data_IF_068008803143
#
_entry.id   IF_068008803143
#
_cell.length_a   1.000
_cell.length_b   1.000
_cell.length_c   1.000
_cell.angle_alpha   90.00
_cell.angle_beta   90.00
_cell.angle_gamma   90.00
#
_symmetry.space_group_name_H-M   'P 1'
#
loop_
_entity.id
_entity.type
_entity.pdbx_description
1 polymer ?
#
# COMPACT_ATOMS: atom_id res chain seq x y z
N UNK A 1 20.75 52.87 -25.50
CA UNK A 1 22.13 52.54 -25.63
C UNK A 1 22.21 51.85 -23.81
N UNK A 2 22.20 50.65 -23.75
CA UNK A 2 23.80 50.29 -23.65
C UNK A 2 24.60 49.99 -22.22
N UNK A 3 24.17 49.17 -21.59
CA UNK A 3 24.98 47.90 -21.59
C UNK A 3 26.29 48.02 -20.16
N UNK A 4 26.24 46.98 -19.11
CA UNK A 4 27.20 46.00 -19.55
C UNK A 4 26.86 45.43 -18.62
N UNK A 5 26.53 43.91 -18.11
CA UNK A 5 26.85 42.36 -17.56
C UNK A 5 27.06 42.24 -15.80
N UNK A 6 26.83 41.04 -15.41
CA UNK A 6 26.93 39.53 -15.38
C UNK A 6 26.57 39.42 -14.17
N UNK A 7 26.05 37.63 -14.20
CA UNK A 7 25.90 36.61 -13.39
C UNK A 7 25.89 36.76 -11.66
N UNK A 8 25.38 36.08 -11.33
CA UNK A 8 25.15 34.53 -10.92
C UNK A 8 24.66 33.82 -10.08
N UNK A 9 23.74 32.63 -9.96
CA UNK A 9 23.47 31.77 -8.73
C UNK A 9 22.34 31.84 -7.90
N UNK A 10 21.59 30.88 -8.12
CA UNK A 10 20.51 30.10 -7.63
C UNK A 10 19.75 30.60 -6.47
N UNK A 11 18.26 30.47 -6.33
CA UNK A 11 17.51 30.27 -5.55
C UNK A 11 16.46 29.21 -6.13
N UNK A 12 16.85 27.93 -6.16
CA UNK A 12 15.33 27.00 -6.38
C UNK A 12 15.35 26.92 -4.85
N UNK A 13 14.54 26.23 -4.93
CA UNK A 13 13.52 25.68 -3.02
C UNK A 13 12.75 27.02 -3.05
N UNK A 14 11.66 27.65 -3.08
CA UNK A 14 9.97 28.22 -3.26
C UNK A 14 9.30 27.51 -2.77
N UNK A 15 9.63 26.13 -2.47
CA UNK A 15 8.46 25.33 -2.20
C UNK A 15 7.80 25.38 -0.75
N UNK A 16 6.73 26.67 -0.99
CA UNK A 16 5.46 26.44 0.05
C UNK A 16 4.95 25.04 0.57
N UNK A 17 5.68 25.10 1.84
CA UNK A 17 4.69 24.32 3.07
C UNK A 17 3.08 24.39 2.60
N UNK A 18 2.53 23.25 1.77
CA UNK A 18 0.96 23.35 1.86
C UNK A 18 0.11 23.60 3.72
N UNK A 19 0.28 24.78 4.12
CA UNK A 19 -1.04 24.79 5.32
C UNK A 19 -1.68 23.68 5.53
N UNK A 20 -2.25 23.19 6.42
CA UNK A 20 -2.90 22.22 6.58
C UNK A 20 -2.98 21.02 5.66
N UNK A 21 -2.49 19.60 6.08
CA UNK A 21 -2.34 18.70 6.03
C UNK A 21 -3.33 17.99 6.75
N UNK A 22 -4.63 18.35 7.09
CA UNK A 22 -5.41 17.88 8.25
C UNK A 22 -5.37 16.29 8.53
N UNK A 23 -4.99 16.08 9.48
CA UNK A 23 -5.16 14.91 10.28
C UNK A 23 -6.21 14.10 10.27
N UNK A 24 -6.44 13.03 9.44
CA UNK A 24 -7.82 12.42 9.71
C UNK A 24 -7.76 11.53 10.73
N UNK A 25 -8.98 12.22 11.56
CA UNK A 25 -10.04 11.94 12.80
C UNK A 25 -11.23 10.80 12.77
N UNK A 26 -11.08 9.73 12.81
CA UNK A 26 -11.99 9.17 13.17
C UNK A 26 -12.85 8.36 14.14
N UNK A 27 -14.04 8.56 13.95
CA UNK A 27 -14.53 8.37 15.61
C UNK A 27 -14.86 6.76 15.53
N UNK A 28 -14.47 5.70 16.84
CA UNK A 28 -14.79 4.41 16.72
C UNK A 28 -16.02 4.43 17.97
N UNK A 29 -16.28 3.00 18.20
CA UNK A 29 -17.48 2.65 19.61
C UNK A 29 -15.91 2.80 21.08
N UNK A 30 -14.74 2.42 20.17
CA UNK A 30 -13.72 2.75 21.77
C UNK A 30 -12.66 3.93 21.96
N UNK A 31 -13.17 4.81 20.74
CA UNK A 31 -12.63 6.39 20.95
C UNK A 31 -12.32 6.75 19.61
N UNK A 32 -11.52 7.87 19.85
CA UNK A 32 -10.67 8.78 18.46
C UNK A 32 -10.05 7.91 17.99
N UNK A 33 -9.98 7.44 16.58
CA UNK A 33 -8.52 6.99 16.26
C UNK A 33 -8.09 8.33 15.33
N UNK A 34 -6.72 8.26 15.55
CA UNK A 34 -5.76 9.81 15.03
C UNK A 34 -5.18 8.73 13.86
N UNK A 35 -5.02 9.12 12.36
CA UNK A 35 -4.52 8.92 11.55
C UNK A 35 -3.20 9.61 11.39
N UNK A 36 -1.76 9.44 11.36
CA UNK A 36 -0.78 10.12 11.18
C UNK A 36 0.26 9.69 10.07
N UNK A 37 1.13 10.86 9.81
CA UNK A 37 2.21 10.64 8.95
C UNK A 37 2.84 9.06 9.94
N UNK A 38 3.74 7.96 9.08
CA UNK A 38 4.58 7.49 9.56
C UNK A 38 6.16 7.62 9.85
N UNK A 39 6.46 8.07 10.95
CA UNK A 39 8.04 8.55 11.12
C UNK A 39 8.80 7.51 11.44
N UNK A 40 10.30 7.80 10.92
CA UNK A 40 11.34 6.92 10.71
C UNK A 40 12.01 6.05 12.55
N UNK A 41 11.26 7.00 13.21
CA UNK A 41 11.03 5.95 14.83
C UNK A 41 10.10 5.06 14.82
N UNK A 42 9.21 5.01 14.01
CA UNK A 42 7.88 3.90 13.82
C UNK A 42 8.38 3.04 13.33
N UNK A 43 9.40 2.93 12.65
CA UNK A 43 9.48 1.97 11.44
C UNK A 43 9.36 0.34 12.08
N UNK A 44 10.49 0.18 13.04
CA UNK A 44 10.81 -0.98 13.50
C UNK A 44 9.36 -1.87 14.52
N UNK A 45 8.27 -0.68 14.63
CA UNK A 45 7.17 -1.09 15.14
C UNK A 45 6.49 -1.18 14.07
N UNK A 46 5.96 -0.74 12.81
CA UNK A 46 5.45 -0.94 11.94
C UNK A 46 6.04 -2.53 10.90
N UNK A 47 6.99 -2.47 11.07
CA UNK A 47 8.01 -3.73 10.49
C UNK A 47 7.20 -5.00 11.01
N UNK A 48 7.80 -4.85 12.61
CA UNK A 48 7.06 -6.22 13.48
C UNK A 48 5.58 -6.37 13.64
N UNK A 49 4.45 -5.49 13.20
CA UNK A 49 3.22 -4.97 13.30
C UNK A 49 2.94 -5.48 11.27
N UNK A 50 2.94 -5.28 10.55
CA UNK A 50 3.38 -6.21 8.82
C UNK A 50 3.85 -7.35 9.32
N UNK A 51 4.51 -7.76 9.30
CA UNK A 51 5.44 -9.02 9.69
C UNK A 51 4.62 -9.91 10.42
N UNK A 52 3.98 -9.44 11.76
CA UNK A 52 2.80 -10.10 12.54
C UNK A 52 1.33 -10.60 11.93
N UNK A 53 1.24 -9.41 11.06
CA UNK A 53 -0.18 -9.29 10.55
C UNK A 53 -0.12 -10.28 9.43
N UNK A 54 0.55 -10.08 8.35
CA UNK A 54 0.73 -10.55 6.69
C UNK A 54 1.27 -12.56 7.09
N UNK A 55 1.62 -12.56 8.15
CA UNK A 55 2.07 -14.20 8.25
C UNK A 55 1.05 -14.96 7.91
N UNK A 56 -0.15 -14.59 8.27
CA UNK A 56 -1.40 -15.98 8.04
C UNK A 56 -1.29 -15.70 6.49
N UNK A 57 -1.66 -14.58 5.94
CA UNK A 57 -2.16 -14.38 4.34
C UNK A 57 -1.39 -15.73 3.69
N UNK A 58 -2.23 -15.75 2.86
CA UNK A 58 -2.30 -17.08 1.86
C UNK A 58 -0.87 -16.88 0.65
N UNK A 59 -0.57 -16.15 0.46
CA UNK A 59 0.24 -15.08 -0.66
C UNK A 59 1.59 -15.56 0.08
N UNK A 60 1.78 -15.24 1.42
CA UNK A 60 2.72 -15.15 2.81
C UNK A 60 3.47 -16.71 2.72
N UNK A 61 2.26 -17.44 3.12
CA UNK A 61 2.23 -18.69 3.35
C UNK A 61 3.42 -19.53 2.03
N UNK A 62 2.22 -19.35 0.90
CA UNK A 62 2.70 -20.14 -0.48
C UNK A 62 4.41 -18.98 -0.39
N UNK A 63 4.60 -18.01 0.14
CA UNK A 63 6.08 -17.87 -0.04
C UNK A 63 7.26 -18.47 1.18
N UNK A 64 6.54 -18.57 2.02
CA UNK A 64 7.60 -18.62 3.42
C UNK A 64 7.06 -20.30 3.09
N UNK A 65 6.98 -21.26 2.71
CA UNK A 65 7.03 -22.59 2.59
C UNK A 65 7.63 -22.98 1.54
N UNK A 66 8.22 -21.98 0.65
CA UNK A 66 9.04 -22.44 -0.31
C UNK A 66 10.47 -21.94 0.25
N UNK A 67 10.83 -20.73 1.27
CA UNK A 67 11.50 -20.11 1.60
C UNK A 67 12.59 -21.17 2.59
N UNK A 68 13.90 -21.78 2.22
CA UNK A 68 14.59 -22.62 2.61
C UNK A 68 15.72 -21.89 3.38
N UNK A 69 15.60 -20.33 3.42
CA UNK A 69 16.85 -19.56 3.75
C UNK A 69 16.99 -19.81 5.31
N UNK A 70 18.19 -19.67 5.99
CA UNK A 70 18.51 -19.96 7.53
C UNK A 70 17.88 -18.79 7.85
N UNK A 71 17.86 -17.42 7.30
CA UNK A 71 17.32 -15.98 8.06
C UNK A 71 16.12 -15.78 7.22
N UNK A 72 15.31 -15.43 7.97
CA UNK A 72 14.15 -14.42 7.31
C UNK A 72 14.52 -12.78 7.24
N UNK A 73 15.92 -12.55 7.41
CA UNK A 73 16.61 -11.24 7.66
C UNK A 73 16.06 -10.53 5.67
N UNK A 74 16.25 -11.20 4.79
CA UNK A 74 15.48 -9.93 3.63
C UNK A 74 14.37 -9.38 3.35
N UNK A 75 13.77 -10.56 4.13
CA UNK A 75 12.11 -9.99 4.06
C UNK A 75 12.13 -8.98 5.30
N UNK A 76 12.47 -8.90 6.22
CA UNK A 76 12.48 -8.02 7.19
C UNK A 76 13.24 -6.89 6.80
N UNK A 77 14.32 -6.49 6.09
CA UNK A 77 15.15 -5.90 5.25
C UNK A 77 14.03 -5.44 4.60
N UNK A 78 13.52 -5.73 3.32
CA UNK A 78 12.82 -5.59 2.35
C UNK A 78 11.68 -4.24 2.72
N UNK A 79 10.70 -5.13 3.81
CA UNK A 79 9.95 -4.50 4.63
C UNK A 79 10.64 -2.73 5.14
N UNK A 80 11.24 -3.06 5.52
CA UNK A 80 12.04 -1.84 6.93
C UNK A 80 12.69 -1.36 5.41
N UNK A 81 13.43 -1.20 4.19
CA UNK A 81 13.57 -0.16 3.36
C UNK A 81 12.18 0.18 2.59
N UNK A 82 11.44 -0.77 2.46
CA UNK A 82 10.26 -0.45 1.78
C UNK A 82 9.32 1.01 2.73
N UNK A 83 9.30 0.92 4.03
CA UNK A 83 8.81 1.91 4.99
C UNK A 83 9.60 3.48 4.43
N UNK A 84 10.92 3.20 4.76
CA UNK A 84 12.15 4.05 4.40
C UNK A 84 11.52 5.23 3.56
N UNK A 85 11.47 4.28 2.00
CA UNK A 85 10.91 4.68 0.77
C UNK A 85 9.63 5.53 1.24
N UNK A 86 8.97 5.02 1.87
CA UNK A 86 7.50 5.01 1.98
C UNK A 86 7.36 6.93 2.71
N UNK A 87 8.31 6.93 4.01
CA UNK A 87 7.98 7.67 5.19
C UNK A 87 9.08 8.67 4.03
N UNK A 88 9.85 8.76 3.34
CA UNK A 88 11.11 9.85 2.74
C UNK A 88 9.93 10.27 1.62
N UNK A 89 8.93 9.69 0.81
CA UNK A 89 7.99 10.58 0.01
C UNK A 89 6.99 10.43 0.27
N UNK A 90 6.27 10.73 1.62
CA UNK A 90 4.90 11.04 2.80
C UNK A 90 4.27 10.38 2.05
N UNK A 91 3.84 8.52 1.45
CA UNK A 91 3.38 7.84 1.53
C UNK A 91 2.96 6.58 2.29
N UNK A 92 3.26 6.89 3.72
CA UNK A 92 3.29 6.06 4.63
C UNK A 92 2.20 6.65 5.55
N UNK A 93 1.35 6.12 6.43
CA UNK A 93 0.50 6.86 7.49
C UNK A 93 0.05 5.42 8.07
N UNK A 94 -0.42 5.75 9.70
CA UNK A 94 -0.20 4.73 10.62
C UNK A 94 -0.85 5.32 12.04
N UNK A 95 -1.92 4.54 12.76
CA UNK A 95 -2.06 4.47 13.99
C UNK A 95 -1.61 4.01 14.75
N UNK A 96 -1.22 5.09 16.06
CA UNK A 96 -0.42 4.40 17.49
C UNK A 96 1.11 4.05 17.34
N UNK A 97 1.46 4.77 16.19
CA UNK A 97 3.60 4.07 15.93
C UNK A 97 3.71 3.22 15.62
N UNK A 98 2.91 2.78 14.42
CA UNK A 98 2.82 1.40 13.93
C UNK A 98 2.17 0.32 14.43
N UNK A 99 1.29 0.58 15.04
CA UNK A 99 -0.20 -0.55 15.43
C UNK A 99 -0.23 -0.93 14.45
N UNK A 100 -0.56 0.29 13.22
CA UNK A 100 -1.54 -0.13 11.95
C UNK A 100 -1.10 0.98 11.15
N UNK A 101 -0.56 0.53 10.03
CA UNK A 101 -0.07 1.08 8.89
C UNK A 101 -0.50 0.78 7.44
N UNK A 102 -0.75 1.91 6.75
CA UNK A 102 -0.95 1.95 5.14
C UNK A 102 0.34 2.43 4.86
N UNK A 103 0.47 2.11 3.35
CA UNK A 103 1.23 2.93 2.46
C UNK A 103 0.51 2.83 0.92
N UNK A 104 0.83 3.99 0.16
CA UNK A 104 0.63 4.11 -0.87
C UNK A 104 0.84 4.63 -1.94
N UNK A 105 0.46 4.50 -3.59
CA UNK A 105 1.67 4.59 -4.57
C UNK A 105 0.80 5.80 -5.09
N UNK A 106 1.53 7.03 -5.46
CA UNK A 106 0.80 8.01 -6.74
C UNK A 106 1.13 7.07 -8.32
N UNK A 107 -0.17 7.67 -9.05
CA UNK A 107 0.24 7.66 -10.92
C UNK A 107 1.18 8.40 -10.89
N UNK A 108 1.88 7.32 -11.51
CA UNK A 108 3.26 7.67 -12.30
C UNK A 108 4.38 7.04 -11.16
N UNK A 109 4.05 6.86 -9.91
CA UNK A 109 5.26 6.68 -8.78
C UNK A 109 5.99 4.94 -9.46
N UNK A 110 7.35 5.02 -9.47
CA UNK A 110 7.95 3.67 -9.50
C UNK A 110 7.41 2.35 -8.70
N UNK A 111 7.62 1.32 -9.11
CA UNK A 111 6.90 0.37 -8.25
C UNK A 111 7.72 0.50 -7.32
N UNK A 112 9.04 -0.10 -7.18
CA UNK A 112 10.22 0.24 -5.75
C UNK A 112 10.71 1.65 -5.68
N UNK A 113 11.19 2.05 -4.64
CA UNK A 113 12.08 3.41 -4.26
C UNK A 113 13.40 3.10 -4.84
N UNK A 114 14.12 4.47 -5.02
CA UNK A 114 15.37 4.48 -5.42
C UNK A 114 16.01 3.28 -4.47
N UNK A 115 16.32 3.60 -3.14
CA UNK A 115 17.00 2.51 -2.38
C UNK A 115 16.77 1.23 -2.34
N UNK A 116 15.18 0.76 -2.43
CA UNK A 116 14.65 -0.64 -2.78
C UNK A 116 15.51 -1.29 -3.97
N UNK A 117 15.40 -0.36 -4.88
CA UNK A 117 15.45 0.02 -6.34
C UNK A 117 17.49 -0.44 -6.11
N UNK A 118 17.76 0.23 -5.72
CA UNK A 118 19.64 -0.19 -5.38
C UNK A 118 19.75 -1.32 -4.58
N UNK A 119 18.91 -1.85 -3.11
CA UNK A 119 19.63 -2.52 -2.63
C UNK A 119 18.91 -4.02 -3.32
N UNK A 120 18.36 -4.25 -3.95
CA UNK A 120 17.31 -5.37 -4.75
C UNK A 120 18.68 -5.78 -5.98
N UNK A 121 19.32 -4.70 -6.58
CA UNK A 121 20.22 -5.04 -7.15
C UNK A 121 21.28 -5.57 -6.79
N UNK A 122 21.69 -5.56 -5.67
CA UNK A 122 23.03 -6.19 -5.19
C UNK A 122 22.68 -8.17 -5.37
N UNK A 123 24.14 -8.46 -5.51
CA UNK A 123 24.10 -9.65 -6.17
C UNK A 123 23.44 -10.55 -5.26
N UNK A 124 23.62 -10.37 -3.62
CA UNK A 124 22.98 -11.15 -2.53
C UNK A 124 22.44 -11.64 -2.61
N UNK A 125 21.17 -10.68 -2.90
CA UNK A 125 19.73 -10.98 -2.76
C UNK A 125 19.32 -12.19 -4.17
N UNK A 126 19.38 -12.13 -4.81
CA UNK A 126 19.60 -12.81 -5.81
C UNK A 126 19.64 -14.48 -6.00
N UNK A 127 21.28 -14.72 -4.80
CA UNK A 127 21.77 -15.77 -4.40
C UNK A 127 20.84 -16.63 -3.64
N UNK A 128 20.22 -15.95 -2.82
CA UNK A 128 20.09 -16.06 -1.23
C UNK A 128 18.32 -16.73 -1.64
N UNK A 129 17.84 -16.67 -2.30
CA UNK A 129 16.29 -17.41 -2.71
C UNK A 129 16.80 -18.47 -3.33
N UNK A 130 15.64 -19.54 -2.47
CA UNK A 130 15.87 -20.71 -3.33
C UNK A 130 15.08 -20.30 -4.79
N UNK A 131 15.51 -21.90 -5.42
CA UNK A 131 14.82 -22.15 -7.05
C UNK A 131 13.43 -22.34 -6.81
N UNK A 132 12.71 -22.62 -5.81
CA UNK A 132 11.10 -23.18 -5.90
C UNK A 132 10.57 -21.64 -5.27
N UNK A 133 11.54 -20.71 -4.22
CA UNK A 133 10.49 -19.09 -4.18
C UNK A 133 10.50 -18.55 -5.26
N UNK A 134 11.83 -17.81 -5.94
CA UNK A 134 12.25 -17.63 -7.06
C UNK A 134 10.89 -17.90 -8.03
N UNK A 135 10.61 -19.33 -8.45
CA UNK A 135 9.53 -19.85 -9.35
C UNK A 135 8.16 -19.23 -8.64
N UNK A 136 7.49 -19.30 -7.46
CA UNK A 136 6.41 -18.95 -6.96
C UNK A 136 6.68 -17.15 -6.87
N UNK A 137 7.78 -16.69 -6.70
CA UNK A 137 7.68 -15.38 -7.13
C UNK A 137 7.01 -14.76 -8.58
N UNK A 138 7.86 -15.60 -9.22
CA UNK A 138 7.67 -15.23 -10.73
C UNK A 138 5.87 -15.91 -11.84
N UNK A 139 5.63 -16.52 -10.65
CA UNK A 139 4.01 -17.17 -11.46
C UNK A 139 3.22 -15.85 -10.65
N UNK A 140 3.33 -15.28 -9.31
CA UNK A 140 2.47 -14.64 -8.64
C UNK A 140 2.58 -13.34 -9.40
N UNK A 141 4.12 -12.51 -9.52
CA UNK A 141 4.27 -11.69 -10.67
C UNK A 141 3.45 -11.60 -11.72
N UNK A 142 3.62 -12.64 -12.35
CA UNK A 142 3.34 -12.82 -13.85
C UNK A 142 1.51 -13.04 -14.00
N UNK A 143 0.84 -13.59 -12.86
CA UNK A 143 -0.35 -13.26 -12.51
C UNK A 143 -0.88 -12.07 -12.32
N UNK A 144 -0.29 -11.63 -11.19
CA UNK A 144 -0.82 -10.14 -11.10
C UNK A 144 -0.54 -9.08 -12.16
N UNK A 145 0.72 -9.42 -12.90
CA UNK A 145 0.75 -8.31 -14.06
C UNK A 145 -0.19 -8.31 -15.17
N UNK A 146 -0.55 -9.37 -15.65
CA UNK A 146 -2.01 -9.86 -16.87
C UNK A 146 -2.67 -9.67 -16.03
N UNK A 147 -3.78 -9.73 -14.89
CA UNK A 147 -4.86 -9.43 -14.22
C UNK A 147 -4.37 -7.96 -14.15
N UNK A 148 -3.79 -6.93 -13.55
CA UNK A 148 -3.96 -5.29 -13.45
C UNK A 148 -4.14 -5.03 -14.84
N UNK A 149 -3.10 -5.61 -16.24
CA UNK A 149 -3.23 -4.82 -17.32
C UNK A 149 -4.64 -5.28 -18.00
N UNK A 150 -4.77 -6.61 -17.69
CA UNK A 150 -6.18 -7.46 -18.65
C UNK A 150 -7.77 -6.21 -17.67
N UNK A 151 -7.78 -5.81 -16.79
CA UNK A 151 -8.61 -5.35 -15.86
C UNK A 151 -8.59 -3.60 -15.89
N UNK A 152 -7.07 -3.06 -15.57
CA UNK A 152 -7.15 -1.53 -15.28
C UNK A 152 -6.49 -1.04 -16.85
N UNK A 153 -5.90 -1.51 -17.42
CA UNK A 153 -5.19 -1.39 -18.97
C UNK A 153 -4.37 -0.13 -18.54
N UNK A 154 -4.37 0.39 -19.03
CA UNK A 154 -3.52 1.78 -19.42
C UNK A 154 -3.91 2.85 -18.43
N UNK A 155 -5.11 2.96 -17.76
CA UNK A 155 -5.73 3.82 -16.44
C UNK A 155 -4.93 3.81 -15.25
N UNK A 156 -4.29 2.31 -15.43
CA UNK A 156 -3.58 2.12 -14.05
C UNK A 156 -2.29 3.20 -13.53
N UNK A 157 -1.68 4.05 -14.51
CA UNK A 157 -0.76 4.77 -14.49
C UNK A 157 -1.57 6.13 -14.14
N UNK A 158 -3.10 6.69 -13.80
CA UNK A 158 -3.52 7.48 -13.68
C UNK A 158 -4.20 7.39 -11.99
N UNK A 159 -3.94 6.10 -11.74
CA UNK A 159 -4.78 5.43 -10.29
C UNK A 159 -3.55 5.50 -9.10
N UNK A 160 -4.69 5.91 -7.83
CA UNK A 160 -3.33 5.39 -6.58
C UNK A 160 -3.63 4.02 -6.46
N UNK A 161 -2.89 3.43 -5.93
CA UNK A 161 -2.24 2.00 -5.36
C UNK A 161 -2.57 1.65 -3.83
N UNK A 162 -3.70 1.26 -3.15
CA UNK A 162 -3.20 1.16 -1.63
C UNK A 162 -2.76 -0.49 -1.63
N UNK A 163 -1.13 0.11 -0.98
CA UNK A 163 -0.05 -1.16 -0.21
C UNK A 163 0.52 -1.47 0.89
N UNK A 164 0.79 -2.29 1.58
CA UNK A 164 1.59 -2.41 2.93
C UNK A 164 0.44 -2.23 3.84
N UNK A 165 -1.22 -2.34 3.79
CA UNK A 165 -2.06 -2.19 4.79
C UNK A 165 -1.46 -3.52 5.77
N UNK A 166 -1.68 -3.17 7.08
CA UNK A 166 -1.54 -4.01 7.82
C UNK A 166 -1.91 -3.55 9.48
N UNK A 167 -2.73 -3.98 10.33
CA UNK A 167 -2.75 -3.83 11.42
C UNK A 167 -2.46 -5.04 12.56
N UNK A 168 -1.80 -4.73 13.86
CA UNK A 168 -1.33 -5.67 14.81
C UNK A 168 -1.90 -6.48 14.98
N UNK A 169 -2.18 -8.22 14.96
CA UNK A 169 -3.16 -8.86 15.76
C UNK A 169 -3.89 -8.63 16.68
N UNK A 170 -3.18 -8.26 18.13
CA UNK A 170 -3.63 -7.69 19.16
C UNK A 170 -4.81 -6.03 18.94
N UNK A 171 -4.56 -5.83 17.84
CA UNK A 171 -4.93 -4.65 17.35
C UNK A 171 -6.37 -4.52 16.18
N UNK A 172 -6.43 -5.39 16.10
CA UNK A 172 -7.13 -6.31 15.20
C UNK A 172 -8.69 -6.06 15.42
N UNK A 173 -9.76 -5.72 14.84
CA UNK A 173 -11.26 -5.70 15.33
C UNK A 173 -11.59 -4.52 15.86
N UNK A 174 -10.55 -3.07 15.60
CA UNK A 174 -10.77 -1.81 16.18
C UNK A 174 -10.97 -0.65 14.93
N UNK A 175 -11.13 -1.37 14.26
CA UNK A 175 -11.46 -0.09 12.88
C UNK A 175 -10.50 0.58 12.56
N UNK A 176 -8.99 0.14 13.22
CA UNK A 176 -7.54 0.89 12.45
C UNK A 176 -7.83 0.56 11.24
N UNK A 177 -7.50 -0.59 10.43
CA UNK A 177 -7.67 -0.75 8.81
C UNK A 177 -8.45 0.19 7.92
N UNK A 178 -9.82 -0.09 8.95
CA UNK A 178 -11.05 1.03 8.15
C UNK A 178 -10.74 2.21 8.07
N UNK A 179 -10.27 2.61 9.64
CA UNK A 179 -9.67 4.18 8.93
C UNK A 179 -8.50 4.62 8.23
N UNK A 180 -7.39 3.95 8.12
CA UNK A 180 -6.53 4.34 7.25
C UNK A 180 -6.84 3.83 5.95
N UNK A 181 -7.62 3.25 5.47
CA UNK A 181 -8.14 3.10 4.44
C UNK A 181 -9.45 3.88 3.69
N UNK A 182 -9.97 5.03 4.63
CA UNK A 182 -10.84 5.57 4.48
C UNK A 182 -10.30 6.99 4.49
N UNK A 183 -9.15 7.03 5.12
CA UNK A 183 -8.24 8.32 4.57
C UNK A 183 -7.74 8.12 3.47
N UNK A 184 -6.81 7.27 3.31
CA UNK A 184 -6.60 6.74 1.55
C UNK A 184 -7.86 7.42 0.64
N UNK A 185 -8.62 7.01 0.58
CA UNK A 185 -10.13 7.02 -0.32
C UNK A 185 -10.61 8.76 -0.35
N UNK A 186 -10.66 9.66 1.09
CA UNK A 186 -10.72 10.66 1.04
C UNK A 186 -9.89 11.50 0.34
N UNK A 187 -8.66 11.03 0.64
CA UNK A 187 -7.61 11.79 -0.23
C UNK A 187 -7.67 11.73 -1.49
N UNK A 188 -8.23 10.38 -1.94
CA UNK A 188 -8.87 10.27 -3.29
C UNK A 188 -9.30 10.70 -4.30
N UNK A 189 -11.03 10.90 -3.71
CA UNK A 189 -12.25 11.04 -4.12
C UNK A 189 -11.74 12.54 -4.02
N UNK A 190 -10.99 13.48 -2.61
CA UNK A 190 -10.73 15.09 -3.46
C UNK A 190 -9.81 15.30 -4.54
N UNK A 191 -9.19 14.22 -5.23
CA UNK A 191 -8.02 14.50 -6.39
C UNK A 191 -8.93 13.68 -7.52
N UNK A 192 -9.66 13.56 -7.51
CA UNK A 192 -10.86 12.64 -8.42
C UNK A 192 -9.94 11.42 -9.20
N UNK A 193 -9.40 10.50 -8.14
CA UNK A 193 -8.58 9.63 -8.69
C UNK A 193 -9.03 8.02 -8.03
N UNK A 194 -9.07 7.17 -8.91
CA UNK A 194 -9.42 6.15 -8.60
C UNK A 194 -8.48 4.98 -7.58
N UNK A 195 -8.33 4.05 -6.48
CA UNK A 195 -7.91 3.26 -5.89
C UNK A 195 -7.90 2.31 -6.27
N UNK A 196 -6.81 1.33 -6.48
CA UNK A 196 -6.54 0.43 -6.57
C UNK A 196 -5.77 -0.76 -5.66
N UNK A 197 -5.93 -2.04 -5.26
CA UNK A 197 -5.47 -3.00 -4.56
C UNK A 197 -5.26 -4.54 -4.92
N UNK A 198 -4.24 -4.96 -4.38
CA UNK A 198 -4.34 -6.34 -4.63
C UNK A 198 -4.34 -6.99 -2.99
N UNK A 199 -4.82 -8.24 -3.25
CA UNK A 199 -5.32 -8.76 -1.83
C UNK A 199 -5.42 -10.24 -2.10
N UNK A 200 -5.17 -10.64 -1.29
CA UNK A 200 -5.32 -12.22 -1.18
C UNK A 200 -6.69 -12.76 -0.64
N UNK A 201 -6.84 -12.63 0.68
CA UNK A 201 -8.12 -13.22 1.59
C UNK A 201 -8.86 -12.28 2.02
N UNK A 202 -8.26 -10.41 1.68
CA UNK A 202 -9.09 -9.72 2.46
C UNK A 202 -9.96 -9.59 1.40
N UNK A 203 -10.84 -9.84 0.55
CA UNK A 203 -11.88 -9.43 -0.33
C UNK A 203 -13.11 -8.85 0.48
N UNK A 204 -13.62 -9.18 1.42
CA UNK A 204 -14.81 -9.08 2.25
C UNK A 204 -14.53 -7.56 2.89
N UNK A 205 -13.41 -7.60 3.35
CA UNK A 205 -12.86 -6.17 3.80
C UNK A 205 -12.76 -4.65 2.94
N UNK A 206 -12.85 -4.86 1.70
CA UNK A 206 -12.36 -4.39 0.75
C UNK A 206 -13.99 -3.65 0.20
N UNK A 207 -14.70 -4.85 0.18
CA UNK A 207 -15.82 -4.69 -0.76
C UNK A 207 -16.86 -3.35 0.64
N UNK A 208 -16.59 -4.42 1.82
CA UNK A 208 -17.24 -3.48 2.53
C UNK A 208 -17.14 -1.58 2.31
N UNK A 209 -15.67 -1.27 2.23
CA UNK A 209 -14.98 -0.08 1.03
C UNK A 209 -15.27 0.66 0.11
N UNK A 210 -16.35 -0.63 -0.37
CA UNK A 210 -16.69 0.30 -1.70
C UNK A 210 -15.94 0.00 -2.74
N UNK A 211 -14.43 -1.12 -2.73
CA UNK A 211 -14.21 -1.12 -3.58
C UNK A 211 -14.75 -2.79 -4.30
N UNK A 212 -14.52 -2.85 -5.57
CA UNK A 212 -15.02 -4.06 -6.58
C UNK A 212 -14.04 -4.90 -7.30
N UNK A 213 -14.31 -6.33 -7.13
CA UNK A 213 -13.53 -7.32 -7.62
C UNK A 213 -13.65 -6.87 -9.37
N UNK A 214 -12.31 -6.73 -9.47
CA UNK A 214 -11.85 -6.19 -11.16
C UNK A 214 -11.26 -7.53 -12.24
N UNK A 215 -10.54 -8.26 -11.59
CA UNK A 215 -9.63 -9.36 -11.70
C UNK A 215 -9.36 -10.23 -10.49
N UNK A 216 -9.67 -11.44 -10.77
CA UNK A 216 -9.04 -12.70 -9.74
C UNK A 216 -8.49 -14.05 -10.84
N UNK A 217 -7.39 -14.62 -9.98
CA UNK A 217 -6.72 -15.71 -10.35
C UNK A 217 -5.99 -16.54 -8.80
N UNK A 218 -5.45 -17.76 -9.34
CA UNK A 218 -4.94 -18.97 -8.77
C UNK A 218 -3.90 -18.59 -8.57
N UNK A 219 -3.18 -19.09 -7.53
CA UNK A 219 -1.65 -19.61 -7.73
C UNK A 219 -1.19 -20.89 -7.06
N UNK A 220 -0.41 -21.40 -6.93
CA UNK A 220 -0.01 -22.74 -6.56
C UNK A 220 -1.10 -23.89 -6.84
N UNK A 221 -2.13 -23.80 -8.12
CA UNK A 221 -2.82 -24.54 -8.65
C UNK A 221 -2.09 -25.57 -8.85
N UNK A 222 -1.00 -25.64 -10.13
CA UNK A 222 -0.31 -26.80 -10.72
C UNK A 222 1.83 -26.83 -10.35
N UNK A 223 1.18 -26.53 -8.92
CA UNK A 223 2.71 -26.13 -8.31
C UNK A 223 2.86 -27.60 -7.38
N UNK A 224 3.54 -28.76 -7.80
CA UNK A 224 3.37 -29.89 -6.87
C UNK A 224 4.23 -30.04 -5.98
N UNK A 225 5.05 -29.11 -5.70
CA UNK A 225 5.98 -28.60 -4.51
C UNK A 225 4.95 -28.18 -3.64
N UNK A 226 3.53 -27.65 -3.94
CA UNK A 226 2.41 -26.68 -2.82
C UNK A 226 1.55 -27.39 -2.27
N UNK A 227 1.60 -28.01 -1.16
CA UNK A 227 0.85 -28.70 -0.65
C UNK A 227 -0.19 -27.76 -0.34
N UNK A 228 -0.66 -26.74 0.09
CA UNK A 228 -1.90 -26.17 0.71
C UNK A 228 -2.79 -25.78 -0.74
N UNK A 229 -4.19 -25.19 0.34
CA UNK A 229 -5.14 -24.69 -1.10
C UNK A 229 -4.76 -23.86 -2.35
N UNK A 230 -5.06 -23.85 -3.41
CA UNK A 230 -5.10 -22.58 -4.11
C UNK A 230 -4.97 -21.14 -3.83
N UNK A 231 -3.82 -20.31 -3.71
CA UNK A 231 -4.09 -19.46 -3.41
C UNK A 231 -4.23 -17.96 -4.10
N UNK A 232 -5.19 -17.45 -3.61
CA UNK A 232 -6.22 -16.50 -4.02
C UNK A 232 -5.19 -15.01 -4.76
N UNK A 233 -5.41 -15.00 -6.00
CA UNK A 233 -5.49 -13.42 -6.22
C UNK A 233 -6.40 -12.45 -6.50
N UNK A 234 -6.40 -11.46 -5.83
CA UNK A 234 -7.72 -10.26 -6.52
C UNK A 234 -7.24 -8.97 -6.55
N UNK A 235 -7.15 -8.71 -7.89
CA UNK A 235 -7.29 -7.19 -8.18
C UNK A 235 -8.74 -6.40 -7.59
N UNK A 236 -8.99 -5.47 -6.90
CA UNK A 236 -10.20 -4.63 -6.44
C UNK A 236 -9.63 -3.07 -6.78
N UNK A 237 -10.91 -2.60 -7.33
CA UNK A 237 -10.94 -1.07 -7.40
C UNK A 237 -11.70 -0.38 -7.19
N UNK A 238 -11.67 0.72 -6.55
CA UNK A 238 -12.74 1.95 -6.09
C UNK A 238 -12.81 3.19 -6.87
N UNK A 239 -13.68 3.57 -7.25
CA UNK A 239 -14.02 4.80 -8.28
C UNK A 239 -14.03 5.75 -7.24
N UNK A 240 -13.52 7.11 -7.79
CA UNK A 240 -13.65 7.85 -6.78
C UNK A 240 -15.34 8.79 -6.52
N UNK A 241 -15.20 9.04 -5.53
CA UNK A 241 -17.08 9.42 -5.20
C UNK A 241 -16.96 11.24 -5.76
N UNK A 242 -18.11 11.65 -6.04
CA UNK A 242 -17.98 12.53 -6.55
C UNK A 242 -17.93 13.43 -5.28
N UNK A 243 -17.23 14.69 -5.10
CA UNK A 243 -17.76 15.85 -4.07
C UNK A 243 -19.40 15.77 -3.70
N UNK A 244 -20.26 16.22 -4.53
CA UNK A 244 -21.28 16.83 -4.63
C UNK A 244 -22.87 15.58 -3.76
N UNK A 245 -22.10 13.91 -3.36
CA UNK A 245 -23.10 13.89 -3.01
C UNK A 245 -23.14 13.31 -1.37
N UNK A 246 -22.00 13.69 -0.87
CA UNK A 246 -22.05 14.28 0.89
C UNK A 246 -22.44 14.97 1.23
N UNK A 247 -23.11 16.22 0.60
CA UNK A 247 -23.35 17.41 1.25
C UNK A 247 -24.55 17.15 1.03
N UNK A 248 -25.45 16.54 0.47
CA UNK A 248 -26.85 16.67 0.07
C UNK A 248 -27.15 15.12 1.32
N UNK A 249 -26.84 14.26 1.15
CA UNK A 249 -27.13 13.18 2.28
C UNK A 249 -27.33 13.58 3.57
N UNK A 250 -26.28 14.81 3.76
CA UNK A 250 -26.30 14.73 5.37
C UNK A 250 -27.23 16.38 5.77
N UNK A 251 -27.34 16.95 4.51
CA UNK A 251 -28.20 17.75 4.75
C UNK A 251 -29.73 17.93 4.47
N UNK A 252 -29.99 16.45 3.70
CA UNK A 252 -31.47 16.14 3.07
C UNK A 252 -32.35 15.49 4.10
N UNK A 253 -32.13 15.66 5.73
CA UNK A 253 -33.51 15.18 6.30
C UNK A 253 -33.93 16.05 7.58
N UNK A 254 -34.50 17.73 6.79
CA UNK A 254 -35.36 18.71 6.85
C UNK A 254 -36.64 18.74 6.21
N UNK A 255 -37.59 18.26 5.72
CA UNK A 255 -38.70 18.93 5.32
C UNK A 255 -40.12 18.51 5.65
N UNK A 256 -40.70 19.37 6.29
CA UNK A 256 -42.32 19.36 6.64
C UNK A 256 -42.96 18.35 7.33
#
# INVERSE_FOLDING_TARGET
MASYYHEEKAALLGGGRPASLTYGRFETLEGEIEVKPLRYSDIPRAVRCTYAATRVESVSRYFDDADRGPLKLPQMLFVTLSFVDNVRLGRAVTINHGDSVLSYREPGDARAGPLLSWVLKLPFFDRVKSSELRKREIEVGTKLRAMIKSALGDRVSEMMELSGLATAPAKQGRGYATALVKYLNDMADARGRAVWVFTDDAKWFYEELGYVLVAEDWAGVDNPKWNGDPVPLRVMLREPKPRDLVDVAEKGLVTY
#
